data_IF_135205124428
#
_entry.id   IF_135205124428
#
_cell.length_a   1.000
_cell.length_b   1.000
_cell.length_c   1.000
_cell.angle_alpha   90.00
_cell.angle_beta   90.00
_cell.angle_gamma   90.00
#
_symmetry.space_group_name_H-M   'P 1'
#
loop_
_entity.id
_entity.type
_entity.pdbx_description
1 polymer ?
#
# COMPACT_ATOMS: atom_id res chain seq x y z
N UNK A 1 -0.26 -35.17 -3.76
CA UNK A 1 -0.52 -34.33 -4.40
C UNK A 1 -0.33 -33.45 -4.24
N UNK A 2 0.84 -32.65 -4.08
CA UNK A 2 1.29 -31.36 -3.01
C UNK A 2 2.01 -30.36 -3.01
N UNK A 3 0.92 -29.58 -2.24
CA UNK A 3 0.21 -28.01 -3.07
C UNK A 3 1.56 -27.43 -2.45
N UNK A 4 2.98 -27.13 -3.01
CA UNK A 4 3.67 -26.32 -2.70
C UNK A 4 3.24 -24.90 -2.57
N UNK A 5 3.13 -24.13 -1.50
CA UNK A 5 2.70 -22.80 -1.54
C UNK A 5 4.23 -22.08 -1.54
N UNK A 6 3.49 -20.89 -2.49
CA UNK A 6 4.73 -19.80 -3.04
C UNK A 6 5.29 -19.19 -2.05
N UNK A 7 6.41 -19.45 -1.63
CA UNK A 7 7.26 -18.23 -0.82
C UNK A 7 7.25 -17.36 -0.22
N UNK A 8 7.31 -17.39 1.10
CA UNK A 8 7.56 -16.56 2.46
C UNK A 8 8.08 -15.63 2.05
N UNK A 9 8.09 -14.33 1.43
CA UNK A 9 8.42 -13.26 1.32
C UNK A 9 8.92 -12.63 2.58
N UNK A 10 10.12 -12.78 3.51
CA UNK A 10 10.24 -12.17 5.08
C UNK A 10 9.48 -10.52 4.54
N UNK A 11 8.81 -10.41 5.84
CA UNK A 11 7.85 -9.07 6.18
C UNK A 11 8.92 -8.24 6.78
N UNK A 12 9.72 -7.20 5.93
CA UNK A 12 10.42 -6.21 6.25
C UNK A 12 10.11 -5.34 7.57
N UNK A 13 10.95 -4.85 8.29
CA UNK A 13 11.08 -3.74 8.78
C UNK A 13 9.72 -2.63 9.45
N UNK A 14 8.83 -3.01 8.75
CA UNK A 14 7.54 -2.30 8.58
C UNK A 14 6.65 -3.43 9.64
N UNK A 15 7.39 -4.64 10.07
CA UNK A 15 7.22 -5.05 11.33
C UNK A 15 7.68 -4.52 12.77
N UNK A 16 8.02 -3.83 12.77
CA UNK A 16 8.58 -2.69 14.49
C UNK A 16 7.60 -1.05 14.05
N UNK A 17 6.53 -0.64 13.47
CA UNK A 17 6.17 0.40 13.73
C UNK A 17 5.06 0.49 14.39
N UNK A 18 5.12 1.21 15.38
CA UNK A 18 4.13 1.32 16.50
C UNK A 18 3.01 1.61 16.57
N UNK A 19 2.22 1.82 15.37
CA UNK A 19 0.37 2.07 14.62
C UNK A 19 0.13 1.32 13.81
N UNK A 20 1.21 0.71 12.62
CA UNK A 20 1.13 -0.01 11.91
C UNK A 20 1.71 -1.66 11.77
N UNK A 21 1.09 -2.62 11.29
CA UNK A 21 2.23 -3.76 10.67
C UNK A 21 1.64 -4.79 9.92
N UNK A 22 2.18 -4.72 9.02
CA UNK A 22 1.78 -5.87 7.70
C UNK A 22 1.95 -7.61 8.67
N UNK A 23 1.31 -8.51 8.90
CA UNK A 23 1.55 -9.25 9.71
C UNK A 23 1.67 -10.64 8.46
N UNK A 24 1.07 -10.32 7.08
CA UNK A 24 1.38 -11.48 5.92
C UNK A 24 1.21 -10.51 5.07
N UNK A 25 1.73 -11.29 3.71
CA UNK A 25 1.46 -10.83 2.53
C UNK A 25 1.15 -11.99 1.39
N UNK A 26 0.25 -11.99 0.99
CA UNK A 26 0.17 -13.26 -0.15
C UNK A 26 -0.49 -12.57 -1.31
N UNK A 27 0.18 -13.82 -2.79
CA UNK A 27 -0.11 -12.88 -3.73
C UNK A 27 -0.94 -13.85 -4.34
N UNK A 28 -1.98 -13.73 -5.45
CA UNK A 28 -3.22 -14.45 -6.10
C UNK A 28 -4.12 -14.41 -6.58
N UNK A 29 -5.17 -15.40 -6.53
CA UNK A 29 -6.51 -14.64 -7.38
C UNK A 29 -7.26 -14.60 -6.49
N UNK A 30 -7.66 -15.42 -5.10
CA UNK A 30 -8.10 -15.44 -4.13
C UNK A 30 -10.07 -15.35 -4.23
N UNK A 31 -10.05 -16.09 -4.92
CA UNK A 31 -11.82 -16.58 -5.56
C UNK A 31 -12.67 -16.30 -4.27
N UNK A 32 -12.26 -16.83 -2.90
CA UNK A 32 -13.24 -16.31 -2.24
C UNK A 32 -13.85 -14.72 -1.43
N UNK A 33 -13.20 -14.13 -2.03
CA UNK A 33 -13.67 -12.17 -2.53
C UNK A 33 -13.69 -11.94 -3.64
N UNK A 34 -13.72 -12.62 -4.56
CA UNK A 34 -13.93 -12.01 -6.03
C UNK A 34 -15.83 -11.56 -6.18
N UNK A 35 -16.37 -12.06 -5.44
CA UNK A 35 -17.72 -12.34 -5.65
C UNK A 35 -18.06 -11.04 -4.41
N UNK A 36 -17.56 -10.54 -3.36
CA UNK A 36 -17.43 -9.23 -2.85
C UNK A 36 -17.32 -7.51 -3.05
N UNK A 37 -16.75 -8.04 -4.29
CA UNK A 37 -16.41 -6.65 -5.01
C UNK A 37 -16.81 -6.59 -6.55
N UNK A 38 -17.44 -6.11 -6.89
CA UNK A 38 -18.45 -6.53 -8.53
C UNK A 38 -17.56 -6.02 -9.58
N UNK A 39 -16.74 -4.92 -9.16
CA UNK A 39 -15.41 -4.14 -9.96
C UNK A 39 -14.27 -4.89 -10.16
N UNK A 40 -14.04 -6.05 -9.27
CA UNK A 40 -12.95 -6.97 -9.06
C UNK A 40 -12.97 -7.56 -10.65
N UNK A 41 -11.81 -7.47 -10.97
CA UNK A 41 -11.87 -8.56 -12.97
C UNK A 41 -11.86 -9.68 -12.40
N UNK A 42 -12.09 -10.85 -12.94
CA UNK A 42 -12.14 -12.24 -13.22
C UNK A 42 -10.83 -12.51 -13.45
N UNK A 43 -9.71 -13.37 -12.86
CA UNK A 43 -8.88 -13.94 -13.39
C UNK A 43 -7.17 -13.62 -12.93
N UNK A 44 -7.62 -11.46 -12.13
CA UNK A 44 -6.66 -10.82 -12.14
C UNK A 44 -6.09 -11.04 -10.63
N UNK A 45 -5.00 -11.03 -10.39
CA UNK A 45 -3.85 -11.00 -9.34
C UNK A 45 -4.51 -10.26 -8.66
N UNK A 46 -4.38 -10.25 -7.04
CA UNK A 46 -4.56 -9.55 -6.06
C UNK A 46 -3.31 -9.96 -5.04
N UNK A 47 -2.86 -9.03 -4.40
CA UNK A 47 -2.16 -8.53 -3.28
C UNK A 47 -3.36 -8.86 -1.67
N UNK A 48 -3.14 -9.82 -1.23
CA UNK A 48 -3.31 -10.02 -0.05
C UNK A 48 -2.22 -9.19 0.91
N UNK A 49 -2.50 -7.86 1.85
CA UNK A 49 -1.72 -7.52 2.73
C UNK A 49 -2.64 -7.47 4.01
N UNK A 50 -2.19 -8.56 5.23
CA UNK A 50 -2.84 -8.59 6.74
C UNK A 50 -2.66 -7.47 7.09
N UNK A 51 -2.81 -6.52 7.55
CA UNK A 51 -2.53 -5.62 8.53
C UNK A 51 -3.40 -5.65 9.78
N UNK A 52 -2.59 -5.43 10.94
CA UNK A 52 -2.91 -4.82 12.16
C UNK A 52 -2.96 -2.97 12.30
N UNK A 53 -3.66 -2.79 13.03
CA UNK A 53 -4.05 -1.04 13.07
C UNK A 53 -3.85 -1.13 14.63
N UNK A 54 -3.52 -0.29 15.44
CA UNK A 54 -3.12 0.60 16.75
C UNK A 54 -3.17 -0.54 17.65
N UNK A 55 -2.21 -1.97 17.64
CA UNK A 55 -2.41 -3.11 17.94
C UNK A 55 -2.02 -2.97 19.69
N UNK A 56 -1.41 -1.59 19.90
CA UNK A 56 -0.37 -1.51 21.76
C UNK A 56 -1.02 -0.02 21.93
N UNK A 57 -1.73 1.19 21.27
CA UNK A 57 -1.76 2.19 20.69
C UNK A 57 -3.07 3.06 21.32
N UNK A 58 -2.90 3.86 22.57
CA UNK A 58 -4.02 4.37 23.18
C UNK A 58 -4.80 5.53 22.16
N UNK A 59 -5.71 5.52 21.49
CA UNK A 59 -6.00 6.34 20.59
C UNK A 59 -5.89 5.99 18.70
N UNK A 60 -7.03 6.57 18.11
CA UNK A 60 -6.78 6.16 16.66
C UNK A 60 -5.91 7.31 16.01
N UNK A 61 -5.60 8.58 16.23
CA UNK A 61 -4.77 9.33 16.12
C UNK A 61 -5.87 10.24 14.91
N UNK A 62 -5.71 11.42 14.30
CA UNK A 62 -6.13 11.94 14.09
C UNK A 62 -6.03 11.96 12.35
N UNK A 63 -7.60 11.23 11.63
CA UNK A 63 -7.77 11.02 10.99
C UNK A 63 -7.77 11.51 9.82
N UNK A 64 -8.26 12.93 10.04
CA UNK A 64 -8.51 13.91 9.07
C UNK A 64 -6.87 14.85 8.50
N UNK A 65 -6.10 15.19 9.78
CA UNK A 65 -4.70 15.00 9.15
C UNK A 65 -3.79 14.73 8.45
N UNK A 66 -4.22 12.99 9.04
CA UNK A 66 -3.19 12.00 8.28
C UNK A 66 -3.28 12.34 6.99
N UNK A 67 -5.14 12.26 6.52
CA UNK A 67 -5.56 12.32 4.77
C UNK A 67 -5.12 13.72 4.42
N UNK A 68 -4.67 14.84 4.99
CA UNK A 68 -4.67 16.05 4.15
C UNK A 68 -3.62 16.17 4.33
N UNK A 69 -2.68 15.80 5.18
CA UNK A 69 -1.18 15.03 4.78
C UNK A 69 -0.67 14.68 3.55
N UNK A 70 -1.62 13.25 3.45
CA UNK A 70 -1.52 12.44 2.23
C UNK A 70 -1.62 13.11 0.76
N UNK A 71 -2.88 13.93 0.80
CA UNK A 71 -3.44 14.75 -0.30
C UNK A 71 -2.16 15.72 -1.06
N UNK A 72 -1.01 15.91 0.17
CA UNK A 72 0.29 16.81 -0.61
C UNK A 72 0.89 16.08 -1.53
N UNK A 73 1.10 14.39 -1.28
CA UNK A 73 2.27 13.90 -1.83
C UNK A 73 1.62 13.03 -3.00
N UNK A 74 -0.02 12.82 -2.79
CA UNK A 74 -1.41 11.82 -3.67
C UNK A 74 -2.36 12.45 -3.69
N UNK A 75 -2.20 13.86 -4.35
CA UNK A 75 -3.29 14.53 -4.81
C UNK A 75 -4.64 14.01 -5.48
N UNK A 76 -4.34 12.61 -6.45
CA UNK A 76 -5.08 11.39 -6.72
C UNK A 76 -6.09 10.91 -5.72
N UNK A 77 -5.99 10.71 -4.59
CA UNK A 77 -6.50 9.97 -3.76
C UNK A 77 -7.33 10.64 -3.60
N UNK A 78 -7.92 12.43 -3.30
CA UNK A 78 -8.97 12.94 -3.63
C UNK A 78 -10.77 12.40 -3.98
N UNK A 79 -10.23 12.00 -5.47
CA UNK A 79 -10.75 11.24 -6.19
C UNK A 79 -11.33 10.09 -6.15
N UNK A 80 -11.04 8.84 -5.46
CA UNK A 80 -10.94 8.13 -4.99
C UNK A 80 -12.37 7.96 -4.07
N UNK A 81 -13.16 6.83 -4.94
CA UNK A 81 -14.36 6.67 -4.58
C UNK A 81 -14.50 5.47 -3.92
N UNK A 82 -15.45 5.15 -2.89
CA UNK A 82 -15.50 3.73 -1.94
C UNK A 82 -16.86 3.12 -2.17
N UNK A 83 -17.15 2.18 -1.97
CA UNK A 83 -18.25 1.36 -1.44
C UNK A 83 -18.74 2.14 0.17
N UNK A 84 -19.89 1.45 0.62
CA UNK A 84 -20.04 1.88 1.54
C UNK A 84 -19.93 1.22 1.90
N UNK A 85 -19.74 0.71 3.56
CA UNK A 85 -19.05 -0.71 4.71
C UNK A 85 -20.62 -1.24 4.42
N UNK A 86 -20.11 -2.71 4.04
CA UNK A 86 -20.95 -3.69 3.87
C UNK A 86 -21.00 -4.76 4.89
N UNK A 87 -21.84 -4.90 5.47
CA UNK A 87 -21.83 -6.27 6.39
C UNK A 87 -23.10 -7.13 5.81
N UNK A 88 -22.60 -8.59 5.69
CA UNK A 88 -23.55 -9.37 4.98
C UNK A 88 -22.73 -10.45 4.21
N UNK A 89 -23.30 -11.56 4.18
CA UNK A 89 -22.83 -12.55 3.06
C UNK A 89 -23.31 -12.42 1.61
N UNK A 90 -23.89 -11.00 1.33
CA UNK A 90 -24.43 -10.79 -0.15
C UNK A 90 -23.32 -10.13 -0.72
N UNK A 91 -22.83 -9.59 -2.06
CA UNK A 91 -22.31 -8.83 -2.44
C UNK A 91 -22.71 -6.96 -2.87
N UNK A 92 -21.61 -6.44 -2.11
CA UNK A 92 -21.47 -5.23 -1.89
C UNK A 92 -23.09 -4.35 -2.45
N UNK A 93 -23.91 -3.30 -2.35
CA UNK A 93 -25.00 -3.19 -3.16
C UNK A 93 -24.53 -1.94 -4.21
N UNK A 94 -24.80 -2.22 -5.29
CA UNK A 94 -24.08 -0.78 -6.62
C UNK A 94 -24.70 0.20 -6.24
N UNK A 95 -23.82 1.27 -5.39
CA UNK A 95 -23.58 2.51 -5.58
C UNK A 95 -23.81 3.24 -6.85
N UNK A 96 -24.19 3.84 -7.44
CA UNK A 96 -24.69 4.76 -8.74
C UNK A 96 -23.53 5.57 -8.54
N UNK A 97 -23.13 6.09 -7.70
CA UNK A 97 -22.07 7.01 -7.22
C UNK A 97 -21.37 6.37 -5.85
N UNK A 98 -19.99 6.19 -6.26
CA UNK A 98 -19.37 5.90 -5.23
C UNK A 98 -18.79 7.40 -3.71
N UNK A 99 -19.19 6.72 -2.82
CA UNK A 99 -18.75 7.77 -1.75
C UNK A 99 -17.73 8.07 -1.33
N UNK A 100 -17.34 9.84 -1.06
CA UNK A 100 -16.15 9.89 -0.50
C UNK A 100 -15.51 8.80 0.49
N UNK A 101 -14.34 9.32 0.85
CA UNK A 101 -13.60 8.31 1.84
C UNK A 101 -14.15 8.92 3.02
N UNK A 102 -14.84 8.16 4.28
CA UNK A 102 -15.61 8.15 5.82
C UNK A 102 -14.41 8.85 6.14
N UNK A 103 -14.45 9.96 7.02
CA UNK A 103 -13.36 10.66 7.94
C UNK A 103 -13.65 10.52 8.98
N UNK A 104 -14.23 9.71 9.65
CA UNK A 104 -14.74 9.45 11.63
C UNK A 104 -13.37 8.95 12.42
N UNK A 105 -12.50 7.91 11.38
CA UNK A 105 -11.31 8.19 12.42
C UNK A 105 -10.86 6.81 13.18
N UNK A 106 -11.77 5.23 13.09
CA UNK A 106 -11.02 4.62 13.79
C UNK A 106 -10.31 3.47 13.13
N UNK A 107 -9.98 2.11 13.60
CA UNK A 107 -9.04 1.32 12.99
C UNK A 107 -9.39 0.68 11.46
N UNK A 108 -11.02 0.94 11.12
CA UNK A 108 -11.35 0.30 10.47
C UNK A 108 -10.99 1.07 9.37
N UNK A 109 -11.47 3.16 9.58
CA UNK A 109 -11.36 3.93 8.33
C UNK A 109 -9.72 3.75 8.25
N UNK A 110 -8.74 3.66 9.51
CA UNK A 110 -7.30 4.26 8.89
C UNK A 110 -7.05 2.72 8.35
N UNK A 111 -7.30 1.25 8.22
CA UNK A 111 -7.07 0.16 7.47
C UNK A 111 -7.18 0.47 5.57
N UNK A 112 -8.78 1.01 5.32
CA UNK A 112 -9.04 1.28 4.53
C UNK A 112 -8.74 2.22 4.02
N UNK A 113 -8.06 3.35 4.55
CA UNK A 113 -7.20 4.62 3.80
C UNK A 113 -5.52 3.80 3.20
N UNK A 114 -5.40 3.18 3.86
CA UNK A 114 -4.16 2.33 3.57
C UNK A 114 -4.30 1.52 2.55
N UNK A 115 -5.34 0.76 1.91
CA UNK A 115 -5.88 0.27 0.89
C UNK A 115 -5.76 1.11 -0.14
N UNK A 116 -6.53 2.95 0.04
CA UNK A 116 -6.69 3.49 -1.28
C UNK A 116 -5.39 3.84 -1.24
N UNK A 117 -4.43 4.51 -0.73
CA UNK A 117 -2.80 5.05 -0.63
C UNK A 117 -2.44 4.01 -1.68
N UNK A 118 -2.40 2.42 -1.67
CA UNK A 118 -1.76 1.01 -2.07
C UNK A 118 -2.43 1.71 -3.63
N UNK A 119 -3.76 1.52 -3.64
CA UNK A 119 -3.97 1.72 -5.00
C UNK A 119 -4.08 3.09 -5.87
N UNK A 120 -3.92 4.22 -5.14
CA UNK A 120 -2.99 5.36 -5.35
C UNK A 120 -1.38 5.41 -6.20
N UNK A 121 -0.70 4.83 -5.59
CA UNK A 121 0.39 4.37 -5.47
C UNK A 121 0.56 3.32 -6.70
N UNK A 122 -0.58 2.52 -6.54
CA UNK A 122 -0.10 1.82 -8.07
C UNK A 122 -0.42 2.23 -8.93
N UNK A 123 -1.50 2.84 -9.47
CA UNK A 123 -1.82 3.49 -10.84
C UNK A 123 -0.63 4.60 -10.65
N UNK A 124 -0.23 5.28 -10.19
CA UNK A 124 0.34 6.43 -10.33
C UNK A 124 2.29 6.02 -10.74
N UNK A 125 2.36 4.58 -10.05
CA UNK A 125 3.87 4.06 -9.67
C UNK A 125 4.10 3.02 -10.84
N UNK A 126 2.77 1.98 -10.26
CA UNK A 126 2.93 1.01 -11.71
C UNK A 126 2.19 0.51 -12.87
N UNK A 127 1.83 2.19 -13.14
CA UNK A 127 0.84 2.30 -14.89
C UNK A 127 -0.31 1.61 -14.61
N UNK A 128 -0.71 1.21 -13.54
CA UNK A 128 -2.29 0.17 -13.87
C UNK A 128 -3.36 1.39 -14.31
N UNK A 129 -4.18 1.04 -15.38
CA UNK A 129 -4.92 1.94 -15.61
C UNK A 129 -6.52 1.79 -14.80
N UNK A 130 -6.88 0.55 -14.16
CA UNK A 130 -7.80 0.41 -12.96
C UNK A 130 -7.07 -0.51 -12.20
N UNK A 131 -7.37 -0.21 -11.03
CA UNK A 131 -7.04 -0.84 -10.03
C UNK A 131 -8.39 -0.72 -8.68
N UNK A 132 -9.08 -1.74 -7.94
CA UNK A 132 -10.10 -1.74 -7.10
C UNK A 132 -9.64 -2.46 -5.72
N UNK A 133 -9.24 -2.38 -4.71
CA UNK A 133 -9.50 -3.35 -3.51
C UNK A 133 -10.97 -3.53 -2.47
N UNK A 134 -10.36 -4.19 -1.47
CA UNK A 134 -11.33 -4.52 -0.51
C UNK A 134 -11.09 -4.66 0.80
N UNK A 135 -11.21 -4.08 1.75
CA UNK A 135 -10.95 -3.81 3.13
C UNK A 135 -11.79 -4.80 3.95
N UNK A 136 -10.95 -6.26 4.63
CA UNK A 136 -11.99 -7.17 5.03
C UNK A 136 -11.72 -7.13 6.75
N UNK A 137 -12.54 -6.53 7.61
CA UNK A 137 -11.88 -6.47 9.15
C UNK A 137 -12.13 -7.89 9.87
N UNK A 138 -11.72 -8.44 10.54
CA UNK A 138 -12.22 -9.70 11.46
C UNK A 138 -13.03 -9.43 12.21
N UNK A 139 -13.35 -10.35 12.78
CA UNK A 139 -13.90 -10.22 14.21
C UNK A 139 -13.81 -10.22 15.12
N UNK A 140 -13.00 -11.02 15.31
CA UNK A 140 -11.86 -11.48 15.95
C UNK A 140 -10.12 -11.50 15.89
N UNK A 141 -9.45 -10.59 16.35
CA UNK A 141 -9.02 -9.03 16.94
C UNK A 141 -9.55 -8.08 15.48
N UNK A 142 -10.33 -7.24 16.00
CA UNK A 142 -11.35 -6.18 15.66
C UNK A 142 -10.43 -5.13 15.08
N UNK A 143 -8.80 -5.66 15.35
CA UNK A 143 -8.19 -4.33 14.92
C UNK A 143 -6.68 -4.91 13.67
N UNK A 144 -7.36 -6.06 13.26
CA UNK A 144 -6.76 -6.69 12.13
C UNK A 144 -8.14 -6.78 10.99
N UNK A 145 -7.10 -6.67 9.30
CA UNK A 145 -7.63 -6.17 8.16
C UNK A 145 -6.69 -7.26 7.43
N UNK A 146 -8.04 -7.88 6.19
CA UNK A 146 -6.84 -8.15 5.10
C UNK A 146 -7.67 -7.49 3.91
N UNK A 147 -6.36 -6.60 4.10
CA UNK A 147 -6.70 -5.68 2.61
C UNK A 147 -6.59 -6.37 0.88
N UNK A 148 -7.27 -6.91 0.40
CA UNK A 148 -7.00 -7.25 -0.94
C UNK A 148 -6.99 -5.73 -2.07
N UNK A 149 -6.25 -5.89 -2.72
CA UNK A 149 -5.88 -4.84 -3.67
C UNK A 149 -5.40 -5.69 -5.12
N UNK A 150 -6.18 -5.23 -6.17
CA UNK A 150 -5.65 -5.68 -7.39
C UNK A 150 -4.39 -5.41 -8.03
N UNK A 151 -3.32 -6.43 -8.30
CA UNK A 151 -2.20 -6.01 -8.95
C UNK A 151 -1.61 -7.30 -9.96
N UNK A 152 -1.40 -6.72 -10.96
CA UNK A 152 -0.56 -7.41 -11.94
C UNK A 152 0.73 -8.00 -11.51
N UNK A 153 1.38 -7.40 -10.69
CA UNK A 153 2.88 -7.18 -10.26
C UNK A 153 3.40 -7.63 -8.62
N UNK A 154 3.33 -8.94 -8.27
CA UNK A 154 3.76 -8.68 -6.83
C UNK A 154 4.48 -7.86 -6.34
N UNK A 155 5.86 -7.72 -7.42
CA UNK A 155 7.00 -6.60 -6.06
C UNK A 155 6.29 -5.19 -6.52
N UNK A 156 5.48 -4.49 -7.26
CA UNK A 156 4.91 -3.28 -7.16
C UNK A 156 3.67 -3.30 -5.78
N UNK A 157 3.13 -4.38 -5.94
CA UNK A 157 1.93 -4.11 -5.04
C UNK A 157 3.04 -4.41 -3.75
N UNK A 158 3.86 -5.29 -2.87
CA UNK A 158 4.39 -5.38 -2.19
C UNK A 158 5.31 -3.93 -1.79
N UNK A 159 5.77 -3.48 -2.45
CA UNK A 159 6.57 -1.99 -2.16
C UNK A 159 5.47 -0.84 -2.02
N UNK A 160 4.47 -1.21 -2.88
CA UNK A 160 3.41 0.34 -2.49
C UNK A 160 2.49 -0.01 -1.59
N UNK A 161 2.67 -1.27 -0.68
CA UNK A 161 2.28 -1.60 0.67
C UNK A 161 2.54 -1.43 1.95
N UNK A 162 3.86 -1.65 2.00
CA UNK A 162 4.76 -0.87 2.58
C UNK A 162 5.21 0.36 2.59
N UNK A 163 5.10 1.05 1.64
CA UNK A 163 4.98 2.20 1.53
C UNK A 163 4.01 3.10 1.92
N UNK A 164 2.58 2.19 1.72
CA UNK A 164 1.40 3.32 2.26
C UNK A 164 1.26 2.81 4.04
N UNK A 165 2.10 1.45 4.64
CA UNK A 165 1.76 1.59 5.80
C UNK A 165 3.11 2.54 6.47
N UNK A 166 4.37 2.69 5.73
CA UNK A 166 5.10 3.56 6.53
C UNK A 166 4.95 5.19 6.23
N UNK A 167 3.90 5.38 5.18
CA UNK A 167 3.52 6.76 5.12
C UNK A 167 2.60 6.96 6.17
N UNK A 168 1.58 5.98 6.44
CA UNK A 168 0.79 6.36 7.34
C UNK A 168 1.08 6.19 8.93
N UNK A 169 2.29 5.42 9.45
CA UNK A 169 2.74 4.93 10.55
C UNK A 169 3.30 6.26 11.10
N UNK A 170 4.48 7.03 9.83
CA UNK A 170 4.97 8.13 10.39
C UNK A 170 4.27 9.28 10.65
N UNK A 171 3.05 9.71 9.87
CA UNK A 171 2.49 10.58 10.16
C UNK A 171 1.42 10.53 11.78
N UNK A 172 1.36 9.07 11.79
CA UNK A 172 0.80 9.01 13.13
C UNK A 172 1.62 9.21 14.27
N UNK A 173 3.02 8.60 14.06
CA UNK A 173 3.96 9.07 15.06
C UNK A 173 4.62 10.29 15.04
N UNK A 174 4.98 10.81 14.46
CA UNK A 174 5.48 12.13 13.86
C UNK A 174 5.18 13.59 13.87
N UNK A 175 3.58 13.21 13.30
CA UNK A 175 2.73 13.91 12.54
C UNK A 175 3.36 14.68 11.79
N UNK A 176 4.37 14.25 10.65
CA UNK A 176 5.16 14.64 9.98
C UNK A 176 5.18 13.34 8.54
N UNK A 177 5.12 13.96 7.49
CA UNK A 177 5.74 13.45 6.41
C UNK A 177 7.34 13.07 6.47
N UNK A 178 7.79 12.06 5.86
CA UNK A 178 9.28 11.43 5.76
C UNK A 178 9.90 12.28 4.66
N UNK A 179 11.31 12.70 5.55
CA UNK A 179 11.88 13.45 4.84
C UNK A 179 12.32 12.70 3.31
N UNK A 180 11.87 13.87 2.33
CA UNK A 180 12.76 13.43 0.96
C UNK A 180 11.43 12.57 0.38
N UNK A 181 10.65 12.51 0.62
CA UNK A 181 9.29 11.57 0.43
C UNK A 181 8.86 11.98 -1.37
N UNK A 182 9.08 13.07 -1.76
CA UNK A 182 9.02 13.75 -3.13
C UNK A 182 9.84 13.02 -3.96
N UNK A 183 10.88 12.75 -3.94
CA UNK A 183 12.56 12.70 -4.39
C UNK A 183 12.07 10.85 -4.30
N UNK A 184 11.66 10.21 -2.85
CA UNK A 184 11.59 8.66 -3.49
C UNK A 184 10.93 8.47 -4.31
N UNK A 185 9.43 9.27 -4.20
CA UNK A 185 8.39 8.46 -5.73
C UNK A 185 8.90 9.21 -6.73
N UNK A 186 9.29 10.23 -6.83
CA UNK A 186 10.29 10.17 -8.11
C UNK A 186 11.66 9.40 -8.84
N UNK A 187 12.20 8.78 -7.92
CA UNK A 187 12.82 7.93 -8.01
C UNK A 187 12.66 6.37 -7.91
N UNK A 188 11.75 6.34 -7.45
CA UNK A 188 10.36 5.02 -8.13
C UNK A 188 10.24 4.68 -9.22
N UNK A 189 9.14 6.42 -9.60
CA UNK A 189 8.64 6.64 -10.78
C UNK A 189 9.77 6.02 -12.16
N UNK A 190 11.06 6.96 -11.73
CA UNK A 190 12.03 6.53 -12.57
C UNK A 190 12.76 5.25 -12.99
N UNK A 191 13.13 4.69 -11.90
CA UNK A 191 13.02 3.38 -12.39
C UNK A 191 12.39 2.25 -12.70
N UNK A 192 11.32 2.65 -12.33
CA UNK A 192 9.84 2.25 -13.36
C UNK A 192 9.94 2.06 -14.73
N UNK A 193 9.94 3.24 -15.16
CA UNK A 193 10.03 3.71 -16.24
C UNK A 193 11.66 3.08 -17.15
N UNK A 194 12.21 3.09 -16.19
CA UNK A 194 13.39 2.47 -16.67
C UNK A 194 14.00 0.66 -16.13
N UNK A 195 12.97 0.06 -15.95
CA UNK A 195 12.96 -1.01 -15.64
C UNK A 195 14.32 -2.33 -16.18
N UNK A 196 14.04 -1.66 -18.05
CA UNK A 196 14.92 -2.88 -18.39
C UNK A 196 16.65 -2.25 -18.19
N UNK A 197 16.89 -1.15 -17.69
CA UNK A 197 18.45 -0.54 -17.49
C UNK A 197 18.88 -0.99 -16.78
N UNK A 198 20.74 -1.73 -16.43
CA UNK A 198 20.96 -1.71 -15.25
C UNK A 198 21.50 -0.66 -14.69
N UNK A 199 20.44 0.14 -13.91
CA UNK A 199 20.96 1.57 -13.07
C UNK A 199 21.59 1.46 -11.72
N UNK A 200 22.34 2.05 -11.36
CA UNK A 200 22.52 2.00 -9.65
C UNK A 200 23.09 3.48 -9.26
N UNK A 201 22.94 3.68 -8.20
CA UNK A 201 22.67 5.28 -7.74
C UNK A 201 23.99 6.00 -8.07
N UNK A 202 25.42 5.53 -8.61
CA UNK A 202 26.32 6.75 -9.04
C UNK A 202 25.94 6.83 -10.38
N UNK A 203 25.29 6.16 -11.06
CA UNK A 203 24.93 6.70 -12.83
C UNK A 203 23.53 7.45 -13.07
N UNK A 204 22.76 7.22 -11.76
CA UNK A 204 21.63 7.93 -11.09
C UNK A 204 21.94 9.46 -11.13
N UNK A 205 22.26 9.30 -10.05
CA UNK A 205 23.33 10.80 -9.70
C UNK A 205 23.66 11.42 -11.26
N UNK A 206 25.43 10.80 -11.72
CA UNK A 206 25.64 11.78 -12.46
C UNK A 206 25.01 11.82 -13.87
N UNK A 207 23.76 11.31 -14.30
CA UNK A 207 23.01 10.98 -15.57
C UNK A 207 22.01 12.39 -15.05
N UNK A 208 21.03 12.73 -13.66
CA UNK A 208 20.07 13.49 -13.67
C UNK A 208 20.81 14.30 -13.22
N UNK A 209 22.02 14.78 -12.33
CA UNK A 209 22.52 16.00 -11.93
C UNK A 209 21.75 15.65 -10.26
N UNK A 210 21.48 15.02 -9.88
CA UNK A 210 21.09 14.60 -8.18
C UNK A 210 22.60 14.50 -7.14
N UNK A 211 22.00 15.02 -6.16
CA UNK A 211 22.76 14.79 -5.07
C UNK A 211 23.56 13.16 -4.72
N UNK A 212 24.74 12.87 -5.05
CA UNK A 212 25.17 11.50 -4.71
C UNK A 212 24.50 11.05 -3.32
N UNK A 213 24.71 12.10 -2.02
CA UNK A 213 24.38 11.48 -1.10
C UNK A 213 23.14 11.07 -0.67
N UNK A 214 22.36 12.04 -0.81
CA UNK A 214 20.63 11.82 -1.40
C UNK A 214 19.84 10.67 -2.46
N UNK A 215 20.80 10.37 -3.22
CA UNK A 215 20.49 9.09 -4.33
C UNK A 215 20.64 8.09 -3.41
N UNK A 216 21.68 7.87 -3.01
CA UNK A 216 22.14 6.48 -2.09
C UNK A 216 20.88 6.40 -0.62
N UNK A 217 20.93 7.25 -0.27
CA UNK A 217 19.82 7.30 0.91
C UNK A 217 18.48 6.76 0.24
N UNK A 218 17.82 7.14 -0.99
CA UNK A 218 16.29 7.17 -1.11
C UNK A 218 17.03 5.71 -1.98
N UNK A 219 17.91 5.29 -2.18
CA UNK A 219 18.25 3.93 -2.46
C UNK A 219 17.86 2.67 -1.70
N UNK A 220 18.54 2.99 -0.31
CA UNK A 220 18.40 2.09 0.43
C UNK A 220 17.54 2.50 1.37
N UNK A 221 15.87 3.58 1.33
CA UNK A 221 15.15 3.24 1.55
C UNK A 221 14.02 2.63 0.58
N UNK A 222 14.09 2.46 -0.42
CA UNK A 222 13.65 1.69 -1.45
C UNK A 222 14.14 0.34 -1.34
N UNK A 223 14.71 -0.19 -1.23
CA UNK A 223 15.11 -0.91 -0.76
C UNK A 223 14.68 -1.62 0.31
N UNK A 224 14.91 -1.07 1.39
CA UNK A 224 14.33 -1.20 3.20
C UNK A 224 12.53 -1.37 2.71
N UNK A 225 11.84 -0.53 1.85
CA UNK A 225 10.56 -0.95 1.42
C UNK A 225 10.30 -1.82 0.39
N UNK A 226 11.29 -2.65 0.14
CA UNK A 226 11.27 -4.14 -1.01
C UNK A 226 10.44 -3.74 -2.44
N UNK A 227 11.21 -2.47 -2.77
CA UNK A 227 11.15 -1.99 -4.18
C UNK A 227 12.35 -2.92 -5.18
N UNK A 228 13.07 -3.41 -4.53
CA UNK A 228 14.00 -4.62 -4.94
C UNK A 228 13.74 -5.79 -4.39
N UNK A 229 14.26 -6.68 -5.18
CA UNK A 229 14.58 -8.15 -5.15
C UNK A 229 16.00 -7.83 -3.87
N UNK A 230 15.58 -8.82 -2.86
CA UNK A 230 16.78 -9.21 -2.00
C UNK A 230 16.90 -10.25 -2.50
N UNK A 231 17.93 -10.24 -3.68
CA UNK A 231 18.78 -11.56 -3.71
C UNK A 231 19.32 -12.03 -2.34
N UNK A 232 18.86 -12.54 -0.95
CA UNK A 232 19.49 -12.89 -0.42
C UNK A 232 20.91 -13.36 -0.90
N UNK A 233 22.02 -12.96 -0.60
CA UNK A 233 23.45 -13.75 -1.17
C UNK A 233 23.91 -14.48 0.02
#
# INVERSE_FOLDING_TARGET
MTIEIPGEYDVTKANHLPHMKIIDIAYGKFLSITHLHRNFQNGVKRLRVTLEVNGNSKGNGNFSFVFHQLLTILPTLAQHKCCENWIGPQPAPKLNSGIPIKKVGDSTDFAHLVEHVMIDLMCNLGHMQLCSGITCGYEEPRNRFDLFVECSNKRMGVFTANLAVYLMDTLLSDSQLPENIEELLQLARYLQQNKRRRLTPEKISSQNHWDPATVKRLWSRLADLQFFNHKSS
#
